data_IF_190045987977
#
_entry.id   IF_190045987977
#
_cell.length_a   1.000
_cell.length_b   1.000
_cell.length_c   1.000
_cell.angle_alpha   90.00
_cell.angle_beta   90.00
_cell.angle_gamma   90.00
#
_symmetry.space_group_name_H-M   'P 1'
#
loop_
_entity.id
_entity.type
_entity.pdbx_description
1 polymer ?
#
# COMPACT_ATOMS: atom_id res chain seq x y z
N UNK A 1 -6.17 -18.51 15.40
CA UNK A 1 -6.95 -18.39 14.29
C UNK A 1 -7.64 -16.93 14.71
N UNK A 2 -6.86 -15.83 13.52
CA UNK A 2 -7.40 -14.39 13.83
C UNK A 2 -7.36 -13.51 12.66
N UNK A 3 -8.26 -12.36 12.61
CA UNK A 3 -8.16 -11.63 11.45
C UNK A 3 -6.61 -10.66 11.52
N UNK A 4 -5.71 -10.91 10.67
CA UNK A 4 -4.43 -10.28 10.94
C UNK A 4 -4.40 -9.25 9.94
N UNK A 5 -5.14 -8.79 9.31
CA UNK A 5 -5.68 -7.54 8.67
C UNK A 5 -6.90 -7.55 8.40
N UNK A 6 -7.30 -6.30 9.03
CA UNK A 6 -8.76 -5.48 8.70
C UNK A 6 -8.86 -4.54 7.79
N UNK A 7 -9.70 -4.08 6.91
CA UNK A 7 -9.95 -3.47 5.88
C UNK A 7 -11.18 -2.45 6.02
N UNK A 8 -11.87 -2.53 7.02
CA UNK A 8 -12.94 -1.60 7.42
C UNK A 8 -13.22 -0.56 8.05
N UNK A 9 -11.71 0.24 7.70
CA UNK A 9 -11.17 1.74 8.40
C UNK A 9 -11.72 2.50 7.21
N UNK A 10 -12.80 3.53 7.47
CA UNK A 10 -13.06 4.19 5.97
C UNK A 10 -13.70 5.18 6.61
N UNK A 11 -13.36 5.94 5.54
CA UNK A 11 -14.29 7.67 5.93
C UNK A 11 -15.75 7.77 5.35
N UNK A 12 -16.43 8.07 6.04
CA UNK A 12 -17.84 8.89 5.79
C UNK A 12 -18.65 10.35 5.83
N UNK A 13 -18.68 10.57 4.92
CA UNK A 13 -19.80 12.40 5.23
C UNK A 13 -20.08 12.17 6.76
N UNK A 14 -19.37 13.97 7.20
CA UNK A 14 -18.82 14.93 6.20
C UNK A 14 -17.45 14.76 5.95
N UNK A 15 -16.59 13.51 5.97
CA UNK A 15 -15.21 13.50 5.85
C UNK A 15 -15.18 12.91 4.48
N UNK A 16 -13.39 13.65 4.40
CA UNK A 16 -12.68 13.68 3.22
C UNK A 16 -12.76 12.14 2.80
N UNK A 17 -12.40 11.61 1.50
CA UNK A 17 -12.52 10.35 1.12
C UNK A 17 -10.70 10.13 0.64
N UNK A 18 -10.16 9.22 1.57
CA UNK A 18 -8.43 9.10 1.32
C UNK A 18 -7.90 8.31 2.45
N UNK A 19 -6.65 9.06 2.53
CA UNK A 19 -5.74 8.17 3.91
C UNK A 19 -6.25 8.71 5.02
N UNK A 20 -7.02 8.53 5.80
CA UNK A 20 -7.46 8.43 6.62
C UNK A 20 -6.11 8.25 8.13
N UNK A 21 -5.64 7.19 7.63
CA UNK A 21 -4.52 7.04 8.35
C UNK A 21 -2.93 7.67 8.51
N UNK A 22 -3.09 8.78 7.57
CA UNK A 22 -2.41 9.70 6.75
C UNK A 22 -1.39 8.92 6.05
N UNK A 23 -1.52 7.73 5.82
CA UNK A 23 -0.68 6.76 4.98
C UNK A 23 -1.70 5.92 4.29
N UNK A 24 -1.43 5.16 3.09
CA UNK A 24 -2.44 4.08 2.61
C UNK A 24 -1.81 2.91 2.63
N UNK A 25 -0.47 2.89 4.15
CA UNK A 25 -0.03 1.59 4.33
C UNK A 25 -0.61 1.27 5.83
N UNK A 26 -0.60 0.01 5.94
CA UNK A 26 -1.37 -0.97 7.15
C UNK A 26 -0.69 -0.13 8.05
N UNK A 27 -1.41 0.06 9.21
CA UNK A 27 -1.43 0.56 10.71
C UNK A 27 -1.23 -1.05 11.72
N UNK A 28 -0.45 -0.99 12.96
CA UNK A 28 -1.31 -2.25 13.71
C UNK A 28 -2.03 -1.95 14.83
N UNK A 29 -3.05 -2.08 15.93
CA UNK A 29 -3.42 -1.51 17.01
C UNK A 29 -2.31 -2.03 17.69
N UNK A 30 -2.30 -1.46 18.66
CA UNK A 30 -1.61 -1.18 19.96
C UNK A 30 -3.06 -1.29 21.39
N UNK A 31 -2.17 -2.33 22.24
CA UNK A 31 -3.04 -2.21 23.51
C UNK A 31 -2.85 -0.86 24.70
N UNK A 32 -3.61 -0.85 25.34
CA UNK A 32 -3.48 0.31 26.26
C UNK A 32 -1.94 0.40 26.92
N UNK A 33 -1.45 -0.66 27.30
CA UNK A 33 0.28 -0.57 27.54
C UNK A 33 1.64 0.01 26.95
N UNK A 34 0.74 0.34 25.40
CA UNK A 34 1.45 0.26 24.54
C UNK A 34 2.10 -0.79 23.75
N UNK A 35 1.98 -2.52 23.98
CA UNK A 35 2.37 -3.24 23.57
C UNK A 35 1.21 -3.33 21.82
N UNK A 36 1.70 -4.16 20.89
CA UNK A 36 1.64 -3.71 19.37
C UNK A 36 0.59 -5.28 19.36
N UNK A 37 -0.83 -5.59 18.72
CA UNK A 37 -1.69 -6.58 18.66
C UNK A 37 -0.86 -7.15 17.20
N UNK A 38 -1.33 -8.26 16.95
CA UNK A 38 -0.79 -8.79 15.56
C UNK A 38 -2.04 -8.61 14.72
N UNK A 39 -2.42 -7.26 14.20
CA UNK A 39 -3.55 -7.30 13.51
C UNK A 39 -3.37 -6.33 12.84
N UNK A 40 -3.19 -6.00 11.69
CA UNK A 40 -3.11 -4.74 10.60
C UNK A 40 -4.32 -3.75 10.32
N UNK A 41 -4.74 -2.74 10.30
CA UNK A 41 -5.11 -1.93 9.64
C UNK A 41 -4.98 -1.29 8.30
N UNK A 42 -5.87 -1.79 7.01
CA UNK A 42 -5.24 -1.35 6.26
C UNK A 42 -6.46 0.14 6.09
N UNK A 43 -6.57 1.06 5.68
CA UNK A 43 -7.84 1.96 5.42
C UNK A 43 -8.22 1.63 3.91
N UNK A 44 -9.39 1.64 3.62
CA UNK A 44 -9.97 1.55 2.93
C UNK A 44 -10.44 3.32 2.31
N UNK A 45 -10.43 3.41 0.93
CA UNK A 45 -9.82 4.89 0.78
C UNK A 45 -11.43 5.14 0.41
N UNK A 46 -12.47 4.35 -0.26
CA UNK A 46 -13.77 4.71 -0.37
C UNK A 46 -14.87 3.57 -0.52
N UNK A 47 -16.08 3.68 -0.61
CA UNK A 47 -17.52 2.83 -0.36
C UNK A 47 -18.06 3.13 -1.83
N UNK A 48 -18.62 2.29 -2.52
CA UNK A 48 -19.82 3.01 -3.70
C UNK A 48 -20.86 3.72 -3.00
N UNK A 49 -21.22 2.86 -1.45
CA UNK A 49 -22.16 3.12 -1.10
C UNK A 49 -22.20 4.60 -0.33
N UNK A 50 -21.30 4.95 0.02
CA UNK A 50 -21.20 6.33 0.32
C UNK A 50 -21.17 7.95 -0.30
N UNK A 51 -20.55 6.81 -2.08
CA UNK A 51 -20.17 7.85 -3.19
C UNK A 51 -21.59 7.97 -3.71
N UNK A 52 -22.16 6.88 -4.42
CA UNK A 52 -23.16 7.14 -5.27
C UNK A 52 -24.43 7.02 -4.67
N UNK A 53 -24.87 6.24 -3.45
CA UNK A 53 -26.51 5.39 -3.31
C UNK A 53 -27.31 6.57 -2.93
N UNK A 54 -28.29 7.00 -3.62
CA UNK A 54 -29.18 7.37 -4.23
C UNK A 54 -30.04 7.83 -2.81
N UNK A 55 -30.07 6.99 -2.07
CA UNK A 55 -31.13 6.63 -1.15
C UNK A 55 -30.19 6.85 0.65
N UNK A 56 -29.05 6.78 0.56
CA UNK A 56 -28.37 6.05 1.92
C UNK A 56 -28.05 7.76 2.38
N UNK A 57 -28.20 7.80 4.04
CA UNK A 57 -28.08 8.69 5.09
C UNK A 57 -26.85 9.91 4.79
N UNK A 58 -25.55 8.85 4.68
CA UNK A 58 -24.49 9.29 4.86
C UNK A 58 -23.89 9.26 3.19
N UNK A 59 -24.31 9.06 2.36
CA UNK A 59 -24.14 9.20 0.64
C UNK A 59 -23.81 10.52 0.12
N UNK A 60 -22.99 11.05 -0.33
CA UNK A 60 -22.97 12.02 -1.07
C UNK A 60 -23.28 12.58 -2.20
N UNK A 61 -24.27 11.36 -2.86
CA UNK A 61 -25.10 11.28 -4.13
C UNK A 61 -24.61 11.78 -4.95
N UNK A 62 -23.07 11.42 -5.13
CA UNK A 62 -22.81 12.36 -6.32
C UNK A 62 -23.25 11.53 -7.40
N UNK A 63 -23.14 12.33 -8.70
CA UNK A 63 -23.28 11.59 -10.35
C UNK A 63 -21.98 10.61 -10.55
N UNK A 64 -22.20 9.47 -11.34
CA UNK A 64 -21.45 8.65 -11.37
C UNK A 64 -19.85 9.20 -11.77
N UNK A 65 -20.01 10.03 -12.69
CA UNK A 65 -18.82 11.04 -13.71
C UNK A 65 -18.37 11.50 -12.35
N UNK A 66 -18.71 11.91 -11.69
CA UNK A 66 -17.73 12.59 -10.36
C UNK A 66 -16.87 12.04 -9.94
N UNK A 67 -17.87 10.64 -9.32
CA UNK A 67 -17.48 9.52 -8.44
C UNK A 67 -16.17 9.03 -8.74
N UNK A 68 -16.28 8.49 -10.17
CA UNK A 68 -14.76 8.49 -11.85
C UNK A 68 -13.90 8.79 -11.49
N UNK A 69 -14.13 10.55 -11.42
CA UNK A 69 -12.90 11.49 -11.36
C UNK A 69 -12.23 11.80 -10.17
N UNK A 70 -13.10 11.57 -8.98
CA UNK A 70 -12.47 11.58 -7.76
C UNK A 70 -11.72 10.30 -7.52
N UNK A 71 -12.05 8.87 -7.99
CA UNK A 71 -11.47 7.89 -7.32
C UNK A 71 -10.28 7.80 -8.18
N UNK A 72 -10.97 7.98 -9.79
CA UNK A 72 -9.41 7.98 -10.94
C UNK A 72 -8.00 8.57 -9.71
N UNK A 73 -8.10 9.75 -9.24
CA UNK A 73 -7.47 11.46 -8.52
C UNK A 73 -6.58 10.08 -7.91
N UNK A 74 -7.82 9.10 -7.14
CA UNK A 74 -6.87 8.59 -6.20
C UNK A 74 -6.15 7.48 -6.40
N UNK A 75 -6.19 6.87 -7.32
CA UNK A 75 -5.76 5.64 -7.84
C UNK A 75 -4.85 6.30 -8.63
N UNK A 76 -4.35 7.32 -9.59
CA UNK A 76 -3.35 8.34 -10.00
C UNK A 76 -2.00 8.16 -8.40
N UNK A 77 -2.99 8.96 -7.87
CA UNK A 77 -1.89 9.49 -6.63
C UNK A 77 -0.88 8.50 -6.19
N UNK A 78 -1.97 6.92 -5.53
CA UNK A 78 -1.48 5.61 -4.93
C UNK A 78 -0.32 5.07 -6.42
N UNK A 79 -0.49 5.67 -7.28
CA UNK A 79 0.28 4.93 -7.90
C UNK A 79 1.75 5.56 -8.56
N UNK A 80 1.63 6.28 -8.79
CA UNK A 80 2.41 7.77 -8.71
C UNK A 80 3.54 8.11 -8.14
N UNK A 81 2.89 8.31 -6.62
CA UNK A 81 3.16 9.22 -5.68
C UNK A 81 3.47 8.62 -4.19
N UNK A 82 2.37 8.02 -4.10
CA UNK A 82 2.45 7.26 -2.56
C UNK A 82 3.01 5.91 -2.65
N UNK A 83 2.48 5.39 -3.93
CA UNK A 83 2.98 4.27 -3.75
C UNK A 83 2.39 2.40 -2.87
N UNK A 84 1.64 2.93 -2.97
CA UNK A 84 0.15 2.57 -1.91
C UNK A 84 -0.47 1.50 -2.51
N UNK A 85 -1.22 0.16 -1.77
CA UNK A 85 -2.95 -0.55 -2.33
C UNK A 85 -4.05 1.02 -2.06
N UNK A 86 -4.73 0.61 -3.33
CA UNK A 86 -6.21 1.63 -3.14
C UNK A 86 -7.42 0.31 -2.67
N UNK A 87 -7.31 0.32 -1.27
CA UNK A 87 -8.55 -0.45 -0.83
C UNK A 87 -10.39 -0.14 -0.87
N UNK A 88 -10.56 -0.41 -1.37
CA UNK A 88 -12.38 -0.39 -1.88
C UNK A 88 -13.20 -1.39 -1.02
N UNK A 89 -14.56 -1.00 -0.59
CA UNK A 89 -15.71 -1.77 -0.03
C UNK A 89 -16.51 -2.02 -0.61
N UNK A 90 -16.34 -2.75 -1.82
CA UNK A 90 -18.01 -3.32 -2.65
C UNK A 90 -18.93 -3.97 -2.55
N UNK A 91 -19.93 -4.05 -2.55
CA UNK A 91 -21.35 -5.23 -1.80
C UNK A 91 -22.09 -5.19 -3.67
N UNK A 92 -21.78 -6.86 -3.59
CA UNK A 92 -22.01 -7.79 -4.74
C UNK A 92 -23.65 -7.24 -4.89
N UNK A 93 -24.50 -6.90 -4.25
CA UNK A 93 -25.83 -6.44 -4.71
C UNK A 93 -25.74 -4.70 -5.14
N UNK A 94 -25.03 -3.84 -4.64
CA UNK A 94 -24.49 -2.50 -5.31
C UNK A 94 -24.16 -2.88 -6.60
N UNK A 95 -23.25 -3.59 -6.81
CA UNK A 95 -22.34 -3.95 -7.91
C UNK A 95 -23.53 -4.51 -8.96
N UNK A 96 -24.42 -4.87 -8.91
CA UNK A 96 -25.13 -5.57 -9.88
C UNK A 96 -26.53 -5.05 -9.74
N UNK A 97 -26.88 -3.95 -9.18
CA UNK A 97 -28.07 -2.60 -9.18
C UNK A 97 -27.61 -1.14 -9.53
N UNK A 98 -26.43 -0.89 -9.03
CA UNK A 98 -25.89 0.65 -9.45
C UNK A 98 -24.50 1.02 -9.30
N UNK A 99 -24.39 -0.16 -9.02
CA UNK A 99 -22.66 0.92 -8.64
C UNK A 99 -21.24 -0.09 -9.87
N UNK A 100 -22.05 -0.43 -10.48
CA UNK A 100 -21.28 -1.74 -11.70
C UNK A 100 -20.57 -0.60 -12.81
N UNK A 101 -21.15 0.64 -13.06
CA UNK A 101 -20.17 1.57 -13.40
C UNK A 101 -18.87 2.23 -13.24
N UNK A 102 -19.10 2.73 -11.61
CA UNK A 102 -18.52 3.17 -10.70
C UNK A 102 -16.96 2.37 -10.64
N UNK A 103 -17.46 0.92 -10.30
CA UNK A 103 -16.33 -0.17 -9.78
C UNK A 103 -15.73 -0.67 -11.05
N UNK A 104 -16.04 -0.80 -12.11
CA UNK A 104 -15.79 -1.64 -13.51
C UNK A 104 -14.92 0.05 -14.02
N UNK A 105 -14.97 0.90 -14.04
CA UNK A 105 -14.22 2.33 -14.31
C UNK A 105 -13.02 2.12 -13.50
N UNK A 106 -13.34 2.43 -12.22
CA UNK A 106 -12.30 1.77 -11.24
C UNK A 106 -11.08 1.22 -11.72
N UNK A 107 -11.65 -0.29 -11.97
CA UNK A 107 -10.83 -1.17 -12.35
C UNK A 107 -9.78 -0.90 -13.96
N UNK A 108 -10.80 0.11 -15.12
CA UNK A 108 -10.15 -0.09 -15.63
C UNK A 108 -8.79 1.89 -15.85
N UNK A 109 -8.93 2.35 -14.76
CA UNK A 109 -8.65 3.52 -14.05
C UNK A 109 -6.85 2.62 -13.69
N UNK A 110 -7.05 1.66 -12.70
CA UNK A 110 -6.20 0.83 -12.11
C UNK A 110 -5.02 -0.06 -12.86
N UNK A 111 -5.65 -0.30 -14.25
CA UNK A 111 -5.36 -1.06 -15.25
C UNK A 111 -4.49 0.15 -15.77
N UNK A 112 -5.14 1.15 -16.51
CA UNK A 112 -4.21 1.96 -17.23
C UNK A 112 -2.96 2.30 -16.04
N UNK A 113 -2.80 2.20 -15.04
CA UNK A 113 -1.93 2.45 -14.17
C UNK A 113 -1.10 1.27 -13.89
N UNK A 114 -0.97 0.10 -14.35
CA UNK A 114 -0.39 -1.06 -14.05
C UNK A 114 -0.67 -1.27 -13.05
N UNK A 115 -1.40 -0.99 -12.12
CA UNK A 115 -1.63 -1.27 -10.37
C UNK A 115 -2.76 -3.15 -10.92
N UNK A 116 -1.85 -3.86 -10.00
CA UNK A 116 -2.22 -5.62 -9.74
C UNK A 116 -3.27 -5.37 -8.59
N UNK A 117 -4.32 -6.39 -9.47
CA UNK A 117 -5.45 -5.83 -7.94
C UNK A 117 -4.68 -7.68 -7.13
N UNK A 118 -5.08 -7.58 -6.28
CA UNK A 118 -4.46 -8.13 -4.79
C UNK A 118 -5.47 -8.29 -3.67
N UNK A 119 -5.04 -9.68 -3.70
CA UNK A 119 -6.44 -10.17 -2.12
C UNK A 119 -5.53 -9.50 -0.93
N UNK A 120 -6.18 -9.46 0.10
CA UNK A 120 -5.44 -9.17 1.60
C UNK A 120 -4.63 -9.79 1.68
N UNK A 121 -4.62 -11.38 1.60
CA UNK A 121 -3.40 -12.11 2.09
C UNK A 121 -2.37 -12.03 1.57
N UNK A 122 -2.17 -11.76 0.03
CA UNK A 122 -1.43 -11.14 -0.97
C UNK A 122 -0.14 -9.44 -0.06
N UNK A 123 -1.48 -8.86 -0.12
CA UNK A 123 -1.07 -7.94 1.00
C UNK A 123 -0.48 -7.67 2.50
N UNK A 124 -0.99 -8.80 3.09
CA UNK A 124 -0.24 -9.33 4.40
C UNK A 124 0.90 -9.29 4.30
N UNK A 125 1.31 -10.46 3.57
CA UNK A 125 2.24 -11.42 3.39
C UNK A 125 3.47 -10.30 3.03
N UNK A 126 3.21 -9.72 1.99
CA UNK A 126 3.84 -8.35 1.60
C UNK A 126 4.22 -7.38 2.86
N UNK A 127 3.12 -7.00 3.37
CA UNK A 127 3.30 -5.73 5.08
C UNK A 127 4.18 -6.31 5.93
N UNK A 128 3.96 -7.95 6.32
CA UNK A 128 4.76 -8.78 7.32
C UNK A 128 6.36 -8.81 6.87
N UNK A 129 6.40 -8.90 5.50
CA UNK A 129 7.68 -9.19 5.04
C UNK A 129 8.47 -7.51 5.02
N UNK A 130 7.83 -6.49 4.71
CA UNK A 130 8.58 -5.54 4.93
C UNK A 130 8.86 -5.37 6.02
N UNK A 131 7.69 -5.77 7.07
CA UNK A 131 7.87 -4.79 8.70
C UNK A 131 9.27 -6.03 9.15
N UNK A 132 9.31 -6.60 8.54
CA UNK A 132 10.95 -7.99 8.81
C UNK A 132 11.95 -7.16 8.59
N UNK A 133 11.89 -6.16 7.79
CA UNK A 133 13.34 -5.55 6.83
C UNK A 133 13.46 -4.15 7.79
N UNK A 134 14.80 -4.34 8.08
CA UNK A 134 15.58 -3.34 8.81
C UNK A 134 16.85 -3.02 8.45
N UNK A 135 17.15 -1.76 8.46
CA UNK A 135 18.15 -0.79 7.60
C UNK A 135 19.11 -0.10 9.15
N UNK A 136 20.01 -0.48 9.41
CA UNK A 136 20.95 0.00 10.88
C UNK A 136 22.49 0.14 10.36
N UNK A 137 23.31 1.35 11.15
CA UNK A 137 24.19 1.28 10.57
C UNK A 137 25.34 -0.13 11.48
N UNK A 138 26.59 -0.28 11.13
CA UNK A 138 27.32 -1.19 11.12
C UNK A 138 28.34 -0.89 12.39
N UNK A 139 28.10 0.40 12.62
CA UNK A 139 29.44 0.77 13.93
C UNK A 139 30.57 1.38 13.25
N UNK A 140 31.35 0.65 11.85
CA UNK A 140 32.35 0.95 11.13
C UNK A 140 32.25 2.26 9.69
N UNK A 141 30.85 2.73 9.94
CA UNK A 141 30.65 3.44 8.95
C UNK A 141 29.92 3.10 7.11
N UNK A 142 29.48 1.97 7.89
CA UNK A 142 28.60 0.97 6.75
C UNK A 142 27.30 1.17 6.96
N UNK A 143 26.17 0.53 6.49
CA UNK A 143 24.78 0.02 6.66
C UNK A 143 24.68 -1.20 6.23
N UNK A 144 23.88 -1.94 7.41
CA UNK A 144 23.50 -3.28 7.39
C UNK A 144 21.82 -3.36 6.90
N UNK A 145 21.64 -4.53 6.23
CA UNK A 145 20.40 -4.89 5.96
C UNK A 145 20.15 -5.98 6.46
N UNK A 146 18.59 -6.20 7.42
CA UNK A 146 18.26 -7.52 7.73
C UNK A 146 16.57 -7.66 7.45
N UNK A 147 16.35 -8.60 7.11
CA UNK A 147 15.20 -9.68 7.47
C UNK A 147 15.09 -10.67 8.33
N UNK A 148 14.08 -10.40 9.58
CA UNK A 148 13.97 -11.37 10.21
C UNK A 148 13.02 -12.72 9.26
N UNK A 149 12.62 -12.13 8.07
CA UNK A 149 11.88 -13.89 7.08
C UNK A 149 13.06 -13.94 6.06
N UNK A 150 12.50 -15.49 5.42
CA UNK A 150 13.29 -15.66 4.46
C UNK A 150 12.21 -14.15 2.83
N UNK A 151 13.18 -14.24 2.54
CA UNK A 151 12.73 -13.20 0.97
C UNK A 151 13.51 -13.85 -0.42
N UNK A 152 12.30 -13.72 -1.48
CA UNK A 152 12.65 -14.57 -2.57
C UNK A 152 13.36 -12.99 -3.44
N UNK A 153 12.69 -11.59 -2.91
CA UNK A 153 13.50 -10.53 -3.20
C UNK A 153 13.24 -9.34 -2.45
N UNK A 154 14.27 -8.66 -2.42
CA UNK A 154 14.23 -7.02 -1.72
C UNK A 154 14.98 -6.34 -2.37
N UNK A 155 13.81 -5.62 -2.95
CA UNK A 155 14.15 -3.98 -3.28
C UNK A 155 14.77 -2.87 -2.34
N UNK A 156 15.69 -2.07 -2.52
CA UNK A 156 15.83 -1.24 -1.66
C UNK A 156 16.05 0.23 -2.57
N UNK A 157 15.51 1.18 -2.66
CA UNK A 157 15.74 2.51 -2.83
C UNK A 157 16.82 3.28 -1.90
N UNK A 158 17.95 3.77 -2.71
CA UNK A 158 18.96 4.30 -2.09
C UNK A 158 19.40 5.49 -2.67
N UNK A 159 19.69 6.86 -2.07
CA UNK A 159 20.80 7.65 -2.70
C UNK A 159 22.12 7.08 -3.08
N UNK A 160 22.57 8.20 -4.42
CA UNK A 160 23.53 7.51 -4.96
C UNK A 160 25.14 7.39 -4.47
N UNK A 161 25.17 7.51 -3.25
CA UNK A 161 26.36 8.36 -2.18
C UNK A 161 26.68 7.82 -1.73
N UNK A 162 25.28 6.84 -1.33
CA UNK A 162 25.90 5.20 -0.68
C UNK A 162 26.62 4.19 -1.24
N UNK A 163 27.76 3.54 -0.89
CA UNK A 163 28.08 2.53 -1.67
C UNK A 163 28.06 1.40 -1.36
N UNK A 164 27.74 0.67 -2.81
CA UNK A 164 26.89 -0.65 -2.74
C UNK A 164 27.62 -1.65 -3.52
N UNK A 165 28.14 -2.71 -3.27
CA UNK A 165 28.49 -3.83 -3.56
C UNK A 165 27.78 -4.59 -4.59
N UNK A 166 27.58 -4.00 -5.97
CA UNK A 166 27.08 -4.80 -6.73
C UNK A 166 26.96 -5.96 -7.23
N UNK A 167 28.11 -6.86 -7.15
CA UNK A 167 27.97 -8.06 -7.32
C UNK A 167 27.15 -8.61 -6.21
N UNK A 168 26.02 -8.39 -4.90
CA UNK A 168 25.61 -9.43 -4.18
C UNK A 168 23.75 -8.71 -5.13
N UNK A 169 23.84 -8.01 -6.24
CA UNK A 169 22.51 -7.58 -6.16
C UNK A 169 21.90 -7.02 -7.57
N UNK A 170 20.86 -6.72 -8.40
CA UNK A 170 20.52 -6.21 -9.82
C UNK A 170 20.41 -5.17 -9.08
N UNK A 171 20.83 -3.93 -10.22
CA UNK A 171 20.47 -2.96 -9.72
C UNK A 171 20.44 -1.73 -11.04
N UNK A 172 19.17 -1.01 -10.81
CA UNK A 172 18.45 0.03 -12.05
C UNK A 172 18.19 1.45 -11.35
N UNK A 173 18.12 2.33 -12.09
CA UNK A 173 18.07 3.72 -11.81
C UNK A 173 16.61 4.25 -11.48
N UNK A 174 15.88 4.87 -10.74
CA UNK A 174 14.77 5.62 -10.67
C UNK A 174 14.90 6.96 -10.47
N UNK A 175 13.73 7.84 -11.31
CA UNK A 175 13.50 9.18 -11.08
C UNK A 175 12.56 9.46 -10.45
N UNK A 176 12.56 9.61 -8.43
CA UNK A 176 10.94 9.85 -7.82
C UNK A 176 11.56 11.10 -7.26
N UNK A 177 10.63 12.03 -7.09
CA UNK A 177 10.23 13.59 -6.93
C UNK A 177 11.61 14.48 -7.41
N UNK A 178 11.72 14.21 -8.15
CA UNK A 178 13.02 14.98 -8.93
C UNK A 178 14.28 14.97 -8.46
N UNK A 179 14.49 13.39 -7.92
CA UNK A 179 15.86 12.87 -7.14
C UNK A 179 15.83 11.22 -7.93
N UNK A 180 16.89 11.07 -8.45
CA UNK A 180 17.97 9.88 -8.90
C UNK A 180 17.89 9.50 -7.90
N UNK A 181 17.81 7.88 -8.00
CA UNK A 181 18.01 7.13 -6.70
C UNK A 181 18.53 5.72 -7.03
N UNK A 182 19.07 4.99 -6.82
CA UNK A 182 19.43 3.56 -6.79
C UNK A 182 18.34 2.59 -6.93
N UNK A 183 18.20 1.75 -7.17
CA UNK A 183 17.81 0.72 -6.91
C UNK A 183 18.18 -0.35 -7.00
N UNK A 184 18.03 -1.15 -5.63
CA UNK A 184 19.12 -2.26 -5.47
C UNK A 184 18.28 -3.74 -4.93
N UNK A 185 18.24 -4.95 -5.59
CA UNK A 185 17.45 -5.55 -5.87
C UNK A 185 18.21 -7.00 -5.23
N UNK A 186 18.35 -7.11 -4.25
CA UNK A 186 18.48 -8.69 -3.55
C UNK A 186 18.01 -9.80 -3.45
N UNK A 187 18.16 -10.86 -4.11
CA UNK A 187 17.39 -11.98 -4.29
C UNK A 187 17.76 -13.07 -3.47
N UNK A 188 16.79 -13.76 -2.99
CA UNK A 188 17.00 -15.43 -2.10
C UNK A 188 18.12 -15.02 -0.43
N UNK A 189 16.91 -14.10 -0.15
CA UNK A 189 17.84 -13.83 1.06
C UNK A 189 16.97 -14.39 2.35
N UNK A 190 18.06 -15.39 2.82
CA UNK A 190 17.23 -16.21 3.96
C UNK A 190 17.18 -15.51 5.01
N UNK A 191 16.46 -16.24 6.19
CA UNK A 191 16.13 -15.24 7.33
C UNK A 191 17.28 -14.94 8.37
N UNK A 192 17.21 -14.01 8.61
CA UNK A 192 18.25 -13.19 9.67
C UNK A 192 19.70 -13.33 8.70
N UNK A 193 19.56 -13.01 7.54
CA UNK A 193 20.46 -12.54 6.81
C UNK A 193 21.11 -10.95 7.17
N UNK A 194 22.39 -10.79 7.13
CA UNK A 194 22.75 -9.57 7.06
C UNK A 194 23.69 -9.10 5.68
N UNK A 195 23.22 -7.97 5.44
CA UNK A 195 24.01 -7.33 3.79
C UNK A 195 23.92 -6.43 4.09
N UNK A 196 25.59 -6.01 3.90
CA UNK A 196 26.35 -5.17 4.06
C UNK A 196 26.40 -3.96 2.80
N UNK A 197 25.55 -2.75 2.65
CA UNK A 197 25.36 -1.66 2.06
C UNK A 197 25.63 -0.25 1.98
#
# INVERSE_FOLDING_TARGET
>A
MGILMDLNYLSVHPFSLGYMAGSGRPLRFVETDGSLIDCYQQPTLWTEEVLIHPRFVFSFKWPVERALAETAQIIQDAARRFYTPVALNSHPVSFATYSSPLIEGCWDAALAEGMPILSADEWLDWTEARDGVRIAADGEGGLVLSSRHALTALTVMMPLELKLNENQCTVSYQNLWGREYRAATFRNMPAGARIRI
#
